data_IF_372282698456
#
_entry.id   IF_372282698456
#
_cell.length_a   1.000
_cell.length_b   1.000
_cell.length_c   1.000
_cell.angle_alpha   90.00
_cell.angle_beta   90.00
_cell.angle_gamma   90.00
#
_symmetry.space_group_name_H-M   'P 1'
#
loop_
_entity.id
_entity.type
_entity.pdbx_description
1 polymer ?
#
# COMPACT_ATOMS: atom_id res chain seq x y z
N UNK A 1 -13.71 -4.11 8.97
CA UNK A 1 -12.63 -3.81 9.82
C UNK A 1 -11.96 -2.76 9.24
N UNK A 2 -11.77 -2.01 10.53
CA UNK A 2 -11.06 -0.22 9.74
C UNK A 2 -9.37 -0.19 9.37
N UNK A 3 -9.67 -0.46 7.72
CA UNK A 3 -8.24 -0.46 7.09
C UNK A 3 -7.42 1.29 7.87
N UNK A 4 -6.12 0.96 7.88
CA UNK A 4 -5.32 2.02 8.08
C UNK A 4 -4.95 3.13 6.80
N UNK A 5 -5.42 4.49 7.21
CA UNK A 5 -5.15 5.13 5.94
C UNK A 5 -3.82 5.45 5.64
N UNK A 6 -3.73 5.66 4.37
CA UNK A 6 -2.62 5.92 3.60
C UNK A 6 -1.94 6.82 2.44
N UNK A 7 -1.82 8.06 3.24
CA UNK A 7 -1.86 9.12 1.90
C UNK A 7 -0.67 9.17 0.91
N UNK A 8 -0.38 9.62 0.02
CA UNK A 8 0.39 9.47 -0.83
C UNK A 8 0.40 10.94 -2.29
N UNK A 9 1.86 11.37 -2.74
CA UNK A 9 1.94 11.78 -4.04
C UNK A 9 2.21 11.05 -5.30
N UNK A 10 1.38 10.78 -6.33
CA UNK A 10 1.65 9.48 -7.28
C UNK A 10 2.34 10.09 -8.10
N UNK A 11 2.60 11.46 -8.31
CA UNK A 11 2.90 12.73 -9.43
C UNK A 11 4.29 12.39 -9.14
N UNK A 12 4.88 12.12 -7.72
CA UNK A 12 6.37 12.46 -7.55
C UNK A 12 7.22 10.62 -6.82
N UNK A 13 7.99 11.10 -6.29
CA UNK A 13 8.82 9.77 -5.44
C UNK A 13 7.58 9.16 -5.04
N UNK A 14 6.84 9.20 -4.04
CA UNK A 14 5.86 8.82 -3.18
C UNK A 14 4.98 7.59 -4.34
N UNK A 15 5.03 8.04 -5.82
CA UNK A 15 4.10 6.58 -7.03
C UNK A 15 5.06 5.73 -7.04
N UNK A 16 6.22 5.43 -6.36
CA UNK A 16 6.79 4.52 -6.25
C UNK A 16 6.38 2.94 -5.39
N UNK A 17 6.02 1.80 -6.26
CA UNK A 17 5.17 0.81 -5.51
C UNK A 17 6.57 0.23 -4.31
N UNK A 18 7.76 0.53 -3.92
CA UNK A 18 8.52 0.72 -2.93
C UNK A 18 7.86 1.09 -1.64
N UNK A 19 8.14 2.50 -2.32
CA UNK A 19 7.32 3.56 -1.29
C UNK A 19 5.95 3.65 -0.67
N UNK A 20 5.47 2.91 -1.16
CA UNK A 20 3.94 2.71 -1.09
C UNK A 20 3.58 1.57 -0.02
N UNK A 21 4.29 0.21 -0.15
CA UNK A 21 4.87 -0.85 0.49
C UNK A 21 5.16 -0.44 1.71
N UNK A 22 6.40 0.58 2.15
CA UNK A 22 6.61 1.32 3.25
C UNK A 22 5.80 2.06 4.23
N UNK A 23 5.51 2.63 3.48
CA UNK A 23 3.96 4.00 4.07
C UNK A 23 3.36 3.10 4.71
N UNK A 24 2.54 1.65 3.94
CA UNK A 24 1.62 0.67 4.52
C UNK A 24 1.95 -0.19 5.33
N UNK A 25 3.49 -0.82 5.59
CA UNK A 25 4.00 -1.32 6.72
C UNK A 25 4.12 -0.64 7.70
N UNK A 26 4.51 0.84 7.83
CA UNK A 26 4.52 1.40 9.10
C UNK A 26 3.02 1.72 9.55
N UNK A 27 1.73 1.87 8.99
CA UNK A 27 0.50 2.07 9.21
C UNK A 27 0.15 1.15 9.61
N UNK A 28 0.32 -0.24 9.18
CA UNK A 28 -0.24 -1.70 9.76
C UNK A 28 0.36 -2.09 11.09
N UNK A 29 2.08 -1.66 10.69
CA UNK A 29 2.63 -2.20 12.38
C UNK A 29 2.11 -1.35 13.47
N UNK A 30 1.69 0.19 13.35
CA UNK A 30 1.26 1.03 14.44
C UNK A 30 -0.27 0.71 14.68
N UNK A 31 -0.95 -0.15 13.88
CA UNK A 31 -2.46 -0.70 14.30
C UNK A 31 -2.36 -2.04 15.06
N UNK A 32 -1.02 -2.56 15.05
CA UNK A 32 -0.97 -3.77 15.37
C UNK A 32 -1.08 -4.93 14.66
N UNK A 33 -0.77 -4.88 13.46
CA UNK A 33 -0.88 -5.57 12.17
C UNK A 33 -0.08 -5.99 10.94
N UNK A 34 0.78 -6.25 11.66
CA UNK A 34 1.82 -6.52 10.72
C UNK A 34 2.05 -8.45 10.09
N UNK A 35 1.23 -8.93 10.88
CA UNK A 35 1.05 -10.53 9.63
C UNK A 35 0.27 -9.54 8.24
N UNK A 36 -0.69 -8.44 8.55
CA UNK A 36 -1.45 -8.19 7.33
C UNK A 36 -0.85 -8.00 6.25
N UNK A 37 0.56 -6.92 6.69
CA UNK A 37 1.58 -6.54 5.79
C UNK A 37 2.27 -7.56 5.16
N UNK A 38 2.41 -8.68 6.30
CA UNK A 38 3.46 -9.77 5.61
C UNK A 38 2.66 -10.52 4.67
N UNK A 39 1.52 -10.66 4.90
CA UNK A 39 0.51 -11.54 3.27
C UNK A 39 -0.11 -10.63 2.32
N UNK A 40 0.11 -9.32 2.73
CA UNK A 40 -0.20 -8.27 1.80
C UNK A 40 1.34 -8.49 0.72
N UNK A 41 2.32 -8.47 1.27
CA UNK A 41 3.69 -8.43 0.59
C UNK A 41 4.14 -9.81 -0.02
N UNK A 42 3.28 -10.95 0.05
CA UNK A 42 3.30 -11.72 -0.51
C UNK A 42 2.75 -11.94 -1.69
N UNK A 43 1.49 -11.23 -1.58
CA UNK A 43 0.34 -11.18 -2.72
C UNK A 43 1.18 -10.15 -3.98
N UNK A 44 1.40 -9.26 -3.48
CA UNK A 44 2.17 -7.97 -4.27
C UNK A 44 3.39 -8.37 -5.07
N UNK A 45 4.27 -9.67 -4.29
CA UNK A 45 5.64 -9.48 -4.90
C UNK A 45 5.22 -11.12 -5.93
N UNK A 46 3.82 -11.57 -5.97
CA UNK A 46 3.51 -12.42 -6.93
C UNK A 46 2.72 -11.35 -8.00
N UNK A 47 2.99 -9.94 -8.05
CA UNK A 47 2.40 -9.52 -9.04
C UNK A 47 2.91 -9.34 -10.63
N UNK A 48 2.55 -9.13 -11.65
CA UNK A 48 3.11 -8.95 -12.86
C UNK A 48 2.84 -7.74 -13.53
N UNK A 49 2.43 -6.52 -12.43
CA UNK A 49 2.46 -5.17 -12.61
C UNK A 49 2.47 -4.52 -11.53
N UNK A 50 2.55 -3.33 -12.28
CA UNK A 50 2.24 -1.77 -10.97
C UNK A 50 0.64 -1.77 -10.78
N UNK A 51 -0.22 -1.58 -11.70
CA UNK A 51 -1.65 -1.96 -10.99
C UNK A 51 -2.13 -2.99 -10.59
N UNK A 52 -1.29 -4.08 -10.73
CA UNK A 52 -2.03 -5.59 -9.99
C UNK A 52 -1.66 -5.56 -8.78
N UNK A 53 -0.57 -4.68 -8.12
CA UNK A 53 0.16 -4.72 -6.64
C UNK A 53 -0.90 -3.72 -6.09
N UNK A 54 -0.82 -2.04 -6.50
CA UNK A 54 -1.99 -1.35 -5.82
C UNK A 54 -3.21 -1.83 -5.62
N UNK A 55 -3.94 -2.55 -6.35
CA UNK A 55 -4.37 -3.16 -5.83
C UNK A 55 -4.83 -4.00 -5.08
N UNK A 56 -3.73 -4.89 -4.96
CA UNK A 56 -3.43 -6.08 -3.93
C UNK A 56 -3.04 -4.92 -2.14
N UNK A 57 -2.27 -4.16 -2.12
CA UNK A 57 -2.39 -2.80 -1.20
C UNK A 57 -3.98 -2.05 -1.15
N UNK A 58 -4.53 -2.04 -1.65
CA UNK A 58 -5.90 -1.40 -1.33
C UNK A 58 -6.67 -2.55 -0.48
N UNK A 59 -6.68 -3.32 -1.31
CA UNK A 59 -7.57 -4.33 -0.19
C UNK A 59 -7.03 -4.63 1.59
N UNK A 60 -5.36 -4.16 1.85
CA UNK A 60 -5.29 -4.00 2.95
C UNK A 60 -5.52 -2.93 3.84
N UNK A 61 -4.85 -1.87 3.20
CA UNK A 61 -4.83 -0.31 3.18
C UNK A 61 -6.13 0.67 2.78
N UNK A 62 -6.53 1.46 3.34
CA UNK A 62 -6.94 2.58 2.17
C UNK A 62 -6.06 3.96 1.33
N UNK A 63 -5.84 3.55 0.61
CA UNK A 63 -4.72 3.70 -0.10
C UNK A 63 -5.17 5.31 -0.56
N UNK A 64 -4.84 6.35 -0.78
CA UNK A 64 -5.21 7.57 -0.78
C UNK A 64 -4.40 8.40 -1.93
N UNK A 65 -4.70 9.06 -3.06
CA UNK A 65 -3.75 9.47 -3.85
C UNK A 65 -4.14 10.85 -4.13
N UNK A 66 -3.42 11.77 -2.77
CA UNK A 66 -3.91 13.12 -3.30
C UNK A 66 -3.76 14.03 -4.50
N UNK A 67 -2.66 13.50 -5.06
CA UNK A 67 -2.94 14.00 -7.14
C UNK A 67 -3.74 13.18 -8.19
N UNK A 68 -4.74 12.43 -7.62
CA UNK A 68 -5.84 12.21 -8.30
C UNK A 68 -5.44 10.89 -9.59
N UNK A 69 -4.44 10.25 -9.64
CA UNK A 69 -4.20 9.51 -10.90
C UNK A 69 -3.71 8.02 -10.85
N UNK A 70 -3.76 7.59 -9.24
CA UNK A 70 -3.99 6.50 -9.63
C UNK A 70 -5.51 5.72 -8.14
#
# INVERSE_FOLDING_TARGET
MNKPRVEIHSQGPEGNIYFIIGKARDALRKARRISDYNDMWERVQNCGSYTAALAEIRKTVDLIDLDGAV
#
